data_IF_875973581320
#
_entry.id   IF_875973581320
#
_cell.length_a   1.000
_cell.length_b   1.000
_cell.length_c   1.000
_cell.angle_alpha   90.00
_cell.angle_beta   90.00
_cell.angle_gamma   90.00
#
_symmetry.space_group_name_H-M   'P 1'
#
loop_
_entity.id
_entity.type
_entity.pdbx_description
1 polymer ?
#
# COMPACT_ATOMS: atom_id res chain seq x y z
N UNK A 1 -18.15 -24.69 -2.17
CA UNK A 1 -18.06 -23.72 -3.33
C UNK A 1 -16.12 -23.08 -3.42
N UNK A 2 -15.78 -23.43 -3.81
CA UNK A 2 -14.21 -23.12 -4.41
C UNK A 2 -14.19 -21.42 -4.35
N UNK A 3 -13.65 -20.33 -3.42
CA UNK A 3 -13.65 -19.09 -4.12
C UNK A 3 -12.52 -18.55 -4.75
N UNK A 4 -13.14 -18.43 -6.27
CA UNK A 4 -12.56 -18.17 -6.97
C UNK A 4 -11.69 -16.27 -7.34
N UNK A 5 -10.90 -16.02 -6.98
CA UNK A 5 -10.40 -14.50 -7.02
C UNK A 5 -9.67 -14.21 -8.56
N UNK A 6 -10.76 -13.00 -9.01
CA UNK A 6 -10.40 -12.73 -10.35
C UNK A 6 -9.57 -11.43 -10.55
N UNK A 7 -8.44 -10.93 -10.62
CA UNK A 7 -7.68 -9.81 -10.48
C UNK A 7 -8.06 -8.86 -11.61
N UNK A 8 -8.35 -7.52 -11.66
CA UNK A 8 -7.97 -6.89 -13.18
C UNK A 8 -7.15 -5.54 -12.26
N UNK A 9 -6.48 -5.42 -13.55
CA UNK A 9 -6.10 -4.51 -13.56
C UNK A 9 -6.16 -3.19 -14.10
N UNK A 10 -6.64 -2.60 -13.11
CA UNK A 10 -7.35 -1.14 -12.89
C UNK A 10 -6.46 -0.08 -13.97
N UNK A 11 -7.38 1.11 -13.72
CA UNK A 11 -6.57 2.22 -14.16
C UNK A 11 -5.71 3.20 -13.48
N UNK A 12 -5.66 2.82 -12.26
CA UNK A 12 -4.55 3.02 -10.99
C UNK A 12 -5.57 3.62 -10.00
N UNK A 13 -5.06 4.14 -8.84
CA UNK A 13 -5.73 4.35 -7.10
C UNK A 13 -6.72 4.75 -7.17
N UNK A 14 -7.45 6.13 -7.67
CA UNK A 14 -8.56 6.35 -7.33
C UNK A 14 -9.40 5.50 -8.36
N UNK A 15 -9.29 5.48 -9.97
CA UNK A 15 -10.37 4.47 -10.34
C UNK A 15 -10.74 3.11 -9.44
N UNK A 16 -9.74 2.48 -9.18
CA UNK A 16 -10.02 1.41 -8.43
C UNK A 16 -10.86 1.60 -7.01
N UNK A 17 -10.83 2.15 -6.46
CA UNK A 17 -11.65 3.10 -5.52
C UNK A 17 -13.33 3.11 -6.16
N UNK A 18 -13.23 3.80 -7.10
CA UNK A 18 -14.38 4.12 -7.90
C UNK A 18 -14.99 3.04 -8.56
N UNK A 19 -14.70 2.16 -8.88
CA UNK A 19 -15.29 1.15 -9.07
C UNK A 19 -15.84 -0.36 -8.13
N UNK A 20 -15.07 -0.24 -6.63
CA UNK A 20 -16.01 -0.95 -5.37
C UNK A 20 -17.19 -0.13 -5.47
N UNK A 21 -17.28 1.39 -5.77
CA UNK A 21 -18.37 2.19 -5.60
C UNK A 21 -19.61 2.01 -5.94
N UNK A 22 -19.02 2.17 -7.51
CA UNK A 22 -20.25 1.83 -8.78
C UNK A 22 -20.22 0.85 -9.98
N UNK A 23 -18.76 0.06 -9.81
CA UNK A 23 -18.84 -1.18 -11.33
C UNK A 23 -19.78 -2.83 -10.19
N UNK A 24 -20.28 -3.12 -10.90
CA UNK A 24 -20.86 -4.17 -10.49
C UNK A 24 -20.03 -5.33 -10.72
N UNK A 25 -19.21 -6.08 -9.75
CA UNK A 25 -18.72 -7.07 -9.75
C UNK A 25 -17.37 -6.58 -8.97
N UNK A 26 -17.25 -5.21 -9.08
CA UNK A 26 -15.83 -5.22 -8.37
C UNK A 26 -15.66 -5.43 -6.87
N UNK A 27 -15.38 -5.67 -5.98
CA UNK A 27 -15.47 -6.34 -4.56
C UNK A 27 -14.81 -5.31 -3.57
N UNK A 28 -12.78 -5.68 -4.05
CA UNK A 28 -12.03 -5.26 -3.62
C UNK A 28 -10.81 -4.01 -4.40
N UNK A 29 -10.63 -3.70 -3.91
CA UNK A 29 -9.52 -3.06 -4.66
C UNK A 29 -7.87 -2.53 -3.91
N UNK A 30 -7.00 -2.76 -4.44
CA UNK A 30 -5.64 -1.74 -3.49
C UNK A 30 -5.74 -0.59 -4.35
N UNK A 31 -5.62 0.46 -2.92
CA UNK A 31 -5.56 1.75 -3.63
C UNK A 31 -4.62 2.94 -2.48
N UNK A 32 -3.73 4.03 -2.93
CA UNK A 32 -3.06 5.08 -1.56
C UNK A 32 -4.56 5.19 -0.73
N UNK A 33 -3.75 5.28 0.79
CA UNK A 33 -4.74 5.34 1.36
C UNK A 33 -5.01 7.34 1.14
N UNK A 34 -4.21 7.76 1.14
CA UNK A 34 -4.34 9.25 0.65
C UNK A 34 -5.32 9.73 -0.27
N UNK A 35 -5.23 8.72 -1.34
CA UNK A 35 -6.49 8.93 -2.04
C UNK A 35 -7.65 8.91 -1.92
N UNK A 36 -8.09 7.96 -1.17
CA UNK A 36 -9.15 7.49 -0.50
C UNK A 36 -9.25 8.51 0.61
N UNK A 37 -8.99 9.39 1.02
CA UNK A 37 -9.03 10.22 2.31
C UNK A 37 -9.37 12.08 1.35
N UNK A 38 -8.92 11.80 0.21
CA UNK A 38 -9.29 12.95 -0.32
C UNK A 38 -10.88 12.60 -0.97
N UNK A 39 -10.97 11.46 -1.73
CA UNK A 39 -12.49 10.90 -2.15
C UNK A 39 -13.34 11.48 -1.34
N UNK A 40 -13.03 11.07 0.53
CA UNK A 40 -14.15 11.52 1.09
C UNK A 40 -13.72 12.25 1.60
N UNK A 41 -13.35 13.51 1.88
CA UNK A 41 -13.05 14.67 1.88
C UNK A 41 -13.98 15.76 1.39
N UNK A 42 -13.71 15.54 0.30
CA UNK A 42 -14.18 15.93 -1.22
C UNK A 42 -16.20 15.65 -1.53
N UNK A 43 -16.44 14.53 -0.67
CA UNK A 43 -17.52 14.22 -0.19
C UNK A 43 -18.47 13.55 -1.93
N UNK A 44 -17.88 13.65 -3.01
CA UNK A 44 -18.21 13.44 -3.93
C UNK A 44 -19.13 12.60 -4.57
N UNK A 45 -18.74 11.15 -3.41
CA UNK A 45 -19.99 9.79 -3.48
C UNK A 45 -20.44 10.21 -2.58
N UNK A 46 -21.52 11.27 -1.66
CA UNK A 46 -21.24 10.85 0.07
C UNK A 46 -20.64 10.73 0.60
N UNK A 47 -21.12 10.03 2.04
CA UNK A 47 -20.00 9.24 3.11
C UNK A 47 -19.96 7.89 2.80
N UNK A 48 -18.52 8.15 1.96
CA UNK A 48 -17.61 6.86 1.40
C UNK A 48 -17.36 5.90 3.31
N UNK A 49 -16.97 6.75 4.15
CA UNK A 49 -16.48 6.20 5.51
C UNK A 49 -17.65 5.24 5.51
N UNK A 50 -19.28 5.21 5.19
CA UNK A 50 -19.85 4.28 5.95
C UNK A 50 -19.82 3.17 4.62
N UNK A 51 -19.65 3.55 3.37
CA UNK A 51 -19.61 2.83 2.59
C UNK A 51 -18.24 1.77 2.19
N UNK A 52 -17.53 2.36 2.63
CA UNK A 52 -16.05 0.87 2.67
C UNK A 52 -15.10 0.82 4.25
N UNK A 53 -14.62 -0.46 3.74
CA UNK A 53 -13.83 -0.74 4.84
C UNK A 53 -12.41 -1.19 4.56
N UNK A 54 -11.46 -1.34 4.94
CA UNK A 54 -10.37 -1.70 4.37
C UNK A 54 -9.84 -3.13 5.22
N UNK A 55 -9.48 -4.06 4.52
CA UNK A 55 -9.13 -5.79 4.66
C UNK A 55 -7.94 -5.59 5.67
N UNK A 56 -7.23 -4.84 4.99
CA UNK A 56 -5.60 -4.99 5.32
C UNK A 56 -4.94 -3.29 4.73
N UNK A 57 -4.10 -3.03 5.68
CA UNK A 57 -2.88 -1.71 5.31
C UNK A 57 -1.97 -2.86 4.28
N UNK A 58 -1.96 -2.51 3.03
CA UNK A 58 -0.44 -2.99 2.59
C UNK A 58 0.85 -2.44 2.54
N UNK A 59 2.16 -2.52 1.53
CA UNK A 59 2.94 -1.81 1.24
C UNK A 59 2.76 -0.58 1.33
N UNK A 60 4.05 0.23 1.24
CA UNK A 60 4.15 1.78 0.72
C UNK A 60 4.84 1.59 -1.21
N UNK A 61 3.86 2.63 -1.41
CA UNK A 61 4.47 2.96 -2.70
C UNK A 61 5.35 4.22 -3.27
N UNK A 62 6.34 4.07 -3.51
CA UNK A 62 7.45 5.35 -3.42
C UNK A 62 7.15 6.23 -4.98
N UNK A 63 7.50 7.29 -4.55
CA UNK A 63 8.04 8.11 -5.58
C UNK A 63 8.92 7.68 -6.30
N UNK A 64 8.88 7.42 -7.82
CA UNK A 64 10.43 7.12 -8.72
C UNK A 64 10.34 8.67 -9.70
N UNK A 65 10.95 9.61 -9.07
CA UNK A 65 11.24 10.74 -10.39
C UNK A 65 12.19 10.78 -11.06
N UNK A 66 12.19 9.84 -12.24
CA UNK A 66 13.27 9.65 -13.33
C UNK A 66 13.48 10.60 -14.26
N UNK A 67 14.66 11.44 -14.44
CA UNK A 67 14.90 12.72 -14.78
C UNK A 67 15.87 11.99 -16.06
N UNK A 68 15.99 12.59 -17.44
CA UNK A 68 17.21 12.89 -17.95
C UNK A 68 18.54 13.36 -17.07
N UNK A 69 19.71 13.14 -18.05
CA UNK A 69 20.96 13.68 -17.81
C UNK A 69 21.07 15.13 -16.97
N UNK A 70 20.89 15.76 -18.11
CA UNK A 70 20.88 17.25 -17.96
C UNK A 70 20.04 18.04 -17.09
N UNK A 71 19.03 16.99 -16.29
CA UNK A 71 17.89 18.18 -14.78
C UNK A 71 18.63 17.33 -13.95
N UNK A 72 19.28 18.49 -12.70
CA UNK A 72 19.92 18.27 -11.32
C UNK A 72 19.47 18.08 -10.83
N UNK A 73 18.07 18.71 -10.87
CA UNK A 73 17.34 19.41 -9.52
C UNK A 73 15.69 19.24 -9.88
N UNK A 74 15.08 19.74 -8.90
CA UNK A 74 13.90 19.75 -9.56
C UNK A 74 12.98 21.01 -10.04
N UNK A 75 13.95 22.44 -9.79
CA UNK A 75 13.62 23.65 -10.50
C UNK A 75 14.20 23.60 -11.67
N UNK A 76 14.86 22.57 -12.41
CA UNK A 76 15.44 22.28 -13.84
C UNK A 76 14.25 22.31 -14.93
N UNK A 77 13.11 21.42 -13.52
CA UNK A 77 11.89 20.95 -14.58
C UNK A 77 11.21 22.22 -14.45
N UNK A 78 11.27 23.50 -14.28
CA UNK A 78 10.49 24.66 -14.36
C UNK A 78 10.26 24.37 -15.68
N UNK A 79 9.01 24.76 -16.44
CA UNK A 79 8.50 24.81 -17.87
C UNK A 79 8.95 23.79 -18.56
N UNK A 80 9.44 22.69 -18.33
CA UNK A 80 9.80 21.81 -18.71
C UNK A 80 8.71 20.64 -19.08
N UNK A 81 8.81 19.60 -20.13
CA UNK A 81 7.60 18.52 -20.09
C UNK A 81 8.12 17.31 -19.34
N UNK A 82 7.14 17.35 -18.19
CA UNK A 82 7.26 16.18 -16.98
C UNK A 82 5.44 15.29 -17.56
N UNK A 83 5.68 13.99 -17.62
CA UNK A 83 4.90 12.90 -17.29
C UNK A 83 4.85 12.45 -16.08
N UNK A 84 3.32 12.98 -15.43
CA UNK A 84 2.56 12.28 -14.57
C UNK A 84 1.83 11.08 -14.57
N UNK A 85 2.09 9.87 -15.16
CA UNK A 85 1.61 9.06 -15.42
C UNK A 85 0.16 9.08 -16.25
N UNK A 86 -0.47 8.17 -16.71
CA UNK A 86 -1.45 8.05 -16.94
C UNK A 86 -2.78 9.09 -16.08
N UNK A 87 -3.86 9.40 -17.18
CA UNK A 87 -4.61 10.96 -16.77
C UNK A 87 -5.33 10.05 -15.36
N UNK A 88 -5.98 11.03 -14.70
CA UNK A 88 -6.54 10.31 -13.23
C UNK A 88 -5.93 8.94 -12.43
N UNK A 89 -4.89 8.53 -12.85
CA UNK A 89 -3.97 8.30 -11.96
C UNK A 89 -3.21 8.69 -11.10
N UNK A 90 -3.06 7.05 -9.72
CA UNK A 90 -2.40 7.66 -9.19
C UNK A 90 -1.16 8.73 -8.77
N UNK A 91 -0.32 8.45 -9.31
CA UNK A 91 0.93 8.83 -10.09
C UNK A 91 0.89 10.34 -10.51
N UNK A 92 0.04 10.54 -11.90
CA UNK A 92 -0.54 12.29 -12.11
C UNK A 92 -1.33 13.00 -11.25
N UNK A 93 -2.31 12.35 -9.81
CA UNK A 93 -2.85 13.03 -8.77
C UNK A 93 -2.26 13.45 -8.17
N UNK A 94 -1.27 12.38 -7.09
CA UNK A 94 -0.42 12.78 -6.33
C UNK A 94 1.10 13.62 -6.62
N UNK A 95 0.89 13.09 -8.08
CA UNK A 95 2.43 14.07 -9.01
C UNK A 95 2.29 15.81 -8.60
N UNK A 96 0.86 15.84 -9.21
CA UNK A 96 0.57 17.57 -9.80
C UNK A 96 0.39 18.42 -8.32
N UNK A 97 -0.29 17.47 -7.34
CA UNK A 97 0.02 17.39 -5.85
C UNK A 97 1.49 18.17 -5.36
N UNK A 98 2.42 17.10 -5.62
CA UNK A 98 3.79 17.44 -4.97
C UNK A 98 4.32 18.75 -5.79
N UNK A 99 4.24 18.49 -7.08
CA UNK A 99 4.60 19.56 -7.67
C UNK A 99 3.93 21.50 -7.53
N UNK A 100 2.85 20.90 -7.13
CA UNK A 100 2.30 21.98 -7.00
C UNK A 100 2.73 22.92 -5.41
N UNK A 101 2.98 22.00 -4.55
CA UNK A 101 3.38 21.96 -2.90
C UNK A 101 4.40 22.18 -3.04
N UNK A 102 5.53 22.14 -4.16
CA UNK A 102 7.08 22.40 -4.62
C UNK A 102 6.96 23.44 -4.83
N UNK A 103 6.11 24.61 -5.73
CA UNK A 103 6.10 25.76 -6.86
C UNK A 103 7.02 25.24 -7.83
N UNK A 104 6.90 24.02 -8.51
CA UNK A 104 7.63 23.41 -9.86
C UNK A 104 6.55 23.69 -10.38
N UNK A 105 6.77 24.61 -11.36
CA UNK A 105 5.65 24.58 -12.47
C UNK A 105 6.01 24.15 -13.86
N UNK A 106 5.52 23.00 -14.10
CA UNK A 106 5.94 21.61 -14.95
C UNK A 106 4.78 21.92 -16.52
N UNK A 107 5.22 21.57 -17.46
CA UNK A 107 4.31 21.13 -18.40
C UNK A 107 3.95 19.95 -18.63
N UNK A 108 2.54 19.46 -17.67
CA UNK A 108 2.52 17.97 -17.59
C UNK A 108 2.27 17.67 -19.08
N UNK A 109 2.30 16.20 -19.12
CA UNK A 109 1.41 15.02 -20.16
C UNK A 109 1.49 13.86 -19.28
N UNK A 110 0.40 12.90 -19.69
CA UNK A 110 0.04 12.17 -18.97
C UNK A 110 0.14 10.55 -20.44
N UNK A 111 0.87 10.25 -19.96
CA UNK A 111 1.46 8.98 -20.66
C UNK A 111 1.52 7.54 -19.94
N UNK A 112 1.24 6.66 -20.28
CA UNK A 112 1.66 4.98 -19.85
C UNK A 112 2.98 5.39 -19.93
N UNK A 113 3.69 4.42 -18.93
CA UNK A 113 4.78 4.25 -18.66
C UNK A 113 5.97 3.79 -19.79
N UNK A 114 5.51 2.94 -20.61
CA UNK A 114 6.63 2.74 -21.95
C UNK A 114 6.62 3.76 -22.60
N UNK A 115 5.36 4.81 -23.06
CA UNK A 115 5.53 5.68 -23.99
C UNK A 115 6.55 6.59 -23.32
N UNK A 116 6.07 7.17 -22.40
CA UNK A 116 6.93 8.12 -21.36
C UNK A 116 8.92 7.96 -21.30
N UNK A 117 9.11 6.86 -21.20
CA UNK A 117 10.37 6.46 -21.21
C UNK A 117 10.79 6.71 -22.55
N UNK A 118 9.98 5.90 -23.44
CA UNK A 118 10.68 6.21 -25.35
C UNK A 118 10.82 7.80 -25.42
N UNK A 119 9.57 8.60 -25.36
CA UNK A 119 10.21 9.68 -25.47
C UNK A 119 10.59 10.49 -24.89
N UNK A 120 10.99 10.40 -23.45
CA UNK A 120 12.35 10.53 -22.25
C UNK A 120 13.64 10.23 -23.76
N UNK A 121 13.93 9.24 -24.07
CA UNK A 121 14.93 8.70 -24.70
C UNK A 121 15.34 10.08 -26.08
N UNK A 122 14.20 10.28 -26.82
CA UNK A 122 13.93 11.35 -27.92
C UNK A 122 14.02 12.79 -27.35
N UNK A 123 14.37 12.88 -25.90
CA UNK A 123 13.94 14.47 -25.36
C UNK A 123 12.83 15.40 -25.94
N UNK A 124 12.15 14.44 -26.16
CA UNK A 124 10.24 15.43 -25.73
C UNK A 124 9.71 15.66 -24.40
N UNK A 125 10.39 14.21 -23.68
CA UNK A 125 9.93 14.24 -21.97
C UNK A 125 11.20 14.43 -21.23
N UNK A 126 11.25 15.24 -19.98
CA UNK A 126 12.80 15.34 -19.52
C UNK A 126 12.31 14.70 -18.37
N UNK A 127 11.17 14.32 -17.73
CA UNK A 127 10.86 13.45 -16.67
C UNK A 127 10.14 12.79 -16.62
N UNK A 128 9.88 11.54 -15.66
CA UNK A 128 8.63 11.07 -15.49
C UNK A 128 8.49 10.54 -14.10
N UNK A 129 7.50 10.52 -13.59
CA UNK A 129 6.99 10.45 -12.62
C UNK A 129 6.70 8.83 -12.50
N UNK A 130 6.68 7.80 -11.58
CA UNK A 130 5.43 6.90 -11.03
C UNK A 130 5.90 6.65 -9.92
N UNK A 131 4.29 6.64 -9.41
CA UNK A 131 4.11 5.77 -8.03
C UNK A 131 3.53 4.53 -7.97
N UNK A 132 5.02 3.21 -7.07
CA UNK A 132 5.14 2.36 -7.33
C UNK A 132 6.10 1.55 -5.96
N UNK A 133 4.97 0.31 -5.79
CA UNK A 133 5.98 -0.38 -4.79
C UNK A 133 7.81 -0.80 -5.68
N UNK A 134 8.66 -0.72 -5.00
CA UNK A 134 9.75 -0.59 -5.15
C UNK A 134 10.43 -2.18 -4.90
N UNK A 135 11.11 -2.71 -5.85
CA UNK A 135 11.41 -2.68 -7.12
C UNK A 135 10.65 -2.80 -8.28
N UNK A 136 10.76 -1.57 -9.17
CA UNK A 136 9.41 -1.28 -10.44
C UNK A 136 9.96 -2.37 -11.53
N UNK A 137 9.64 -3.30 -11.81
CA UNK A 137 9.81 -4.18 -12.47
C UNK A 137 10.13 -3.75 -13.92
N UNK A 138 9.25 -2.48 -14.70
CA UNK A 138 9.37 -1.93 -15.89
C UNK A 138 10.62 -1.72 -16.49
N UNK A 139 11.52 -0.88 -15.04
CA UNK A 139 12.46 -0.08 -14.82
C UNK A 139 13.63 -1.18 -15.41
N UNK A 140 13.91 -2.17 -14.50
CA UNK A 140 15.03 -3.37 -15.04
C UNK A 140 14.69 -3.63 -16.64
N UNK A 141 13.49 -3.21 -16.98
CA UNK A 141 13.69 -3.74 -18.78
C UNK A 141 14.02 -2.62 -19.49
N UNK A 142 14.59 -1.57 -18.91
CA UNK A 142 15.11 0.08 -19.28
C UNK A 142 16.28 -0.02 -18.91
N UNK A 143 17.20 -0.98 -18.12
CA UNK A 143 17.83 -0.63 -17.39
C UNK A 143 18.99 -1.32 -18.36
N UNK A 144 18.92 -1.66 -19.46
CA UNK A 144 20.24 -2.22 -20.57
C UNK A 144 21.61 -1.45 -20.19
N UNK A 145 22.74 -2.04 -20.40
CA UNK A 145 24.09 -1.04 -20.61
C UNK A 145 24.16 -0.10 -21.73
N UNK A 146 23.37 -0.25 -22.72
CA UNK A 146 23.65 0.91 -23.52
C UNK A 146 21.90 2.19 -23.34
N UNK A 147 21.67 1.72 -22.46
CA UNK A 147 19.55 2.93 -22.40
C UNK A 147 20.10 3.20 -20.58
N UNK A 148 20.73 2.95 -19.56
CA UNK A 148 21.45 3.71 -18.47
C UNK A 148 21.48 5.06 -18.44
N UNK A 149 22.42 5.26 -19.09
CA UNK A 149 23.12 6.70 -19.03
C UNK A 149 22.10 7.67 -19.61
N UNK A 150 20.38 7.64 -19.82
CA UNK A 150 20.06 8.68 -20.04
C UNK A 150 18.72 8.62 -19.10
N UNK A 151 18.99 8.28 -18.07
CA UNK A 151 18.04 8.08 -16.74
C UNK A 151 18.87 8.24 -15.53
N UNK A 152 17.95 9.33 -14.45
CA UNK A 152 18.96 9.15 -13.41
C UNK A 152 17.46 9.44 -12.19
N UNK A 153 17.05 9.06 -10.63
CA UNK A 153 16.58 9.77 -9.93
C UNK A 153 16.64 11.16 -9.51
N UNK A 154 15.69 11.81 -9.67
CA UNK A 154 16.09 13.06 -8.78
C UNK A 154 15.39 12.64 -7.39
N UNK A 155 15.80 13.33 -6.18
CA UNK A 155 15.40 13.29 -5.06
C UNK A 155 13.97 13.83 -5.02
N UNK A 156 12.79 13.60 -4.17
CA UNK A 156 11.93 14.60 -3.57
C UNK A 156 11.75 14.50 -2.21
N UNK A 157 12.08 15.55 -2.21
CA UNK A 157 11.78 16.06 -0.63
C UNK A 157 10.61 15.74 0.15
N UNK A 158 10.91 15.07 1.51
CA UNK A 158 9.05 15.14 2.17
C UNK A 158 9.08 16.85 2.71
N UNK A 159 8.45 17.44 1.16
CA UNK A 159 7.74 18.93 1.71
C UNK A 159 6.63 18.94 3.05
N UNK A 160 6.24 20.12 3.05
CA UNK A 160 5.44 20.29 4.06
C UNK A 160 4.26 19.83 4.01
N UNK A 161 3.94 18.96 3.63
CA UNK A 161 2.87 18.04 3.67
C UNK A 161 2.25 17.93 4.91
N UNK A 162 0.95 17.41 5.30
CA UNK A 162 0.31 16.86 6.62
C UNK A 162 1.57 15.78 6.78
N UNK A 163 2.14 15.17 8.21
CA UNK A 163 3.15 14.83 8.19
C UNK A 163 2.41 12.83 7.99
N UNK A 164 1.21 12.84 7.77
CA UNK A 164 0.54 11.58 7.36
C UNK A 164 0.42 11.59 6.34
N UNK A 165 0.65 12.07 5.33
CA UNK A 165 -0.10 11.60 3.72
C UNK A 165 1.03 11.23 3.06
N UNK A 166 2.38 11.36 2.99
CA UNK A 166 3.37 11.70 2.80
C UNK A 166 4.83 10.80 3.67
N UNK A 167 5.00 9.81 3.36
CA UNK A 167 6.50 9.05 4.42
C UNK A 167 7.23 8.67 4.08
N UNK A 168 8.61 9.70 4.63
CA UNK A 168 9.50 9.83 3.86
C UNK A 168 10.28 8.78 4.00
N UNK A 169 11.22 8.40 2.59
CA UNK A 169 11.62 7.17 2.41
C UNK A 169 12.67 7.19 1.47
N UNK A 170 13.61 6.26 0.72
CA UNK A 170 14.81 6.07 -0.13
C UNK A 170 14.81 4.64 -0.98
N UNK A 171 15.77 5.36 -2.43
CA UNK A 171 15.32 4.13 -3.09
C UNK A 171 16.94 4.33 -3.29
N UNK A 172 17.84 2.56 -3.20
CA UNK A 172 19.14 2.46 -3.48
C UNK A 172 19.48 1.39 -4.25
N UNK A 173 20.49 1.70 -4.38
CA UNK A 173 21.27 0.22 -5.07
C UNK A 173 20.37 -0.92 -5.13
N UNK A 174 20.44 -1.69 -3.93
CA UNK A 174 19.76 -2.73 -3.89
C UNK A 174 18.83 -3.06 -4.61
N UNK A 175 17.63 -1.65 -4.96
CA UNK A 175 16.35 -1.58 -4.95
C UNK A 175 16.64 -1.70 -6.71
N UNK A 176 17.94 -0.70 -7.26
CA UNK A 176 18.13 -0.54 -8.62
C UNK A 176 19.51 -0.11 -9.01
N UNK A 177 20.22 -2.09 -9.08
CA UNK A 177 21.55 -1.75 -8.98
C UNK A 177 22.14 -0.82 -10.32
N UNK A 178 21.75 -0.77 -11.42
CA UNK A 178 21.72 -0.36 -12.50
C UNK A 178 21.55 1.15 -13.17
N UNK A 179 20.74 1.69 -11.60
CA UNK A 179 20.50 3.07 -11.77
C UNK A 179 21.21 3.99 -10.85
N UNK A 180 21.31 3.45 -9.37
CA UNK A 180 21.75 3.99 -8.66
C UNK A 180 23.11 3.02 -8.27
N UNK A 181 24.31 4.37 -8.29
CA UNK A 181 25.74 3.78 -7.82
C UNK A 181 25.83 2.77 -6.24
N UNK A 182 26.77 2.04 -6.36
CA UNK A 182 27.11 1.32 -4.97
C UNK A 182 27.04 2.17 -3.72
N UNK A 183 26.52 1.74 -2.72
CA UNK A 183 26.34 2.87 -1.51
C UNK A 183 25.85 4.18 -1.78
N UNK A 184 25.14 4.33 -2.56
CA UNK A 184 24.20 5.80 -2.98
C UNK A 184 22.78 5.27 -2.64
N UNK A 185 21.91 6.91 -1.98
CA UNK A 185 21.01 6.76 -2.38
C UNK A 185 20.07 7.90 -2.94
N UNK A 186 18.81 7.70 -2.75
CA UNK A 186 18.12 8.77 -3.36
C UNK A 186 17.12 9.25 -2.60
N UNK A 187 17.22 9.82 -1.94
CA UNK A 187 15.55 10.68 -0.65
C UNK A 187 14.40 10.61 -2.06
N UNK A 188 13.60 10.23 -1.20
CA UNK A 188 12.02 10.70 -1.84
C UNK A 188 11.07 9.99 -0.93
N UNK A 189 9.83 9.93 -1.18
CA UNK A 189 8.30 10.11 -0.36
C UNK A 189 7.77 8.68 -1.04
N UNK A 190 7.05 8.18 0.05
CA UNK A 190 6.04 7.16 -0.51
C UNK A 190 4.41 7.38 0.16
N UNK A 191 3.52 6.27 -0.71
CA UNK A 191 2.19 6.87 0.25
C UNK A 191 1.94 5.60 0.90
N UNK A 192 1.59 5.34 1.67
CA UNK A 192 0.44 4.30 2.20
C UNK A 192 -0.09 3.21 1.57
N UNK A 193 -0.52 2.36 1.41
CA UNK A 193 -1.70 1.63 0.20
C UNK A 193 -2.39 0.74 1.70
N UNK A 194 -3.40 0.44 1.01
CA UNK A 194 -4.53 -0.89 1.87
C UNK A 194 -5.45 -1.54 1.12
N UNK A 195 -6.01 -2.64 1.27
CA UNK A 195 -6.80 -3.27 0.01
C UNK A 195 -8.15 -2.90 0.90
N UNK A 196 -9.03 -2.47 0.31
CA UNK A 196 -10.65 -1.72 0.61
C UNK A 196 -11.23 -2.95 0.24
N UNK A 197 -12.63 -2.88 0.72
CA UNK A 197 -13.74 -3.30 0.11
C UNK A 197 -14.82 -2.63 0.31
N UNK A 198 -16.05 -2.89 -0.15
CA UNK A 198 -17.55 -2.42 -0.14
C UNK A 198 -17.89 -2.69 1.47
N UNK A 199 -18.28 -1.87 2.35
CA UNK A 199 -18.88 -2.25 3.56
C UNK A 199 -20.12 -2.99 3.39
N UNK A 200 -20.40 -4.57 2.90
CA UNK A 200 -21.64 -5.17 2.53
C UNK A 200 -22.08 -5.30 3.61
N UNK A 201 -23.17 -5.50 3.79
CA UNK A 201 -24.45 -6.04 5.09
C UNK A 201 -23.66 -7.59 5.16
N UNK A 202 -23.82 -7.67 6.63
CA UNK A 202 -23.44 -9.02 7.34
C UNK A 202 -24.25 -10.48 6.61
N UNK A 203 -25.63 -9.72 6.06
CA UNK A 203 -26.40 -10.97 5.51
C UNK A 203 -26.71 -11.18 3.98
N UNK A 204 -25.51 -10.75 3.70
CA UNK A 204 -25.36 -10.30 1.93
C UNK A 204 -24.85 -11.73 1.51
N UNK A 205 -24.72 -12.56 0.40
CA UNK A 205 -23.89 -13.06 -0.24
C UNK A 205 -22.03 -12.23 -0.02
N UNK A 206 -22.35 -11.34 -0.68
CA UNK A 206 -21.33 -10.53 -1.05
C UNK A 206 -20.03 -10.18 0.32
N UNK A 207 -20.70 -10.10 1.45
CA UNK A 207 -20.16 -10.55 2.41
C UNK A 207 -19.62 -11.22 2.92
N UNK A 208 -20.06 -12.92 2.52
CA UNK A 208 -19.74 -14.50 2.77
C UNK A 208 -18.52 -14.65 2.02
N UNK A 209 -18.60 -14.19 1.30
CA UNK A 209 -17.70 -14.23 -0.10
C UNK A 209 -16.13 -13.54 0.69
N UNK A 210 -16.51 -12.10 0.88
CA UNK A 210 -15.06 -11.58 1.52
C UNK A 210 -14.79 -12.49 2.31
N UNK A 211 -15.40 -12.55 3.58
CA UNK A 211 -14.80 -13.32 5.06
C UNK A 211 -14.40 -14.67 4.35
N UNK A 212 -14.68 -15.30 3.40
CA UNK A 212 -13.98 -16.33 3.25
C UNK A 212 -12.26 -16.23 2.96
N UNK A 213 -12.66 -14.77 2.12
CA UNK A 213 -11.50 -14.14 1.16
C UNK A 213 -10.30 -14.03 2.27
N UNK A 214 -10.65 -12.98 3.37
CA UNK A 214 -10.27 -12.63 4.56
C UNK A 214 -9.54 -13.94 5.46
N UNK A 215 -9.91 -15.18 5.66
CA UNK A 215 -9.95 -15.91 5.78
C UNK A 215 -8.67 -17.10 5.19
N UNK A 216 -8.79 -16.91 3.94
CA UNK A 216 -7.86 -17.58 3.35
C UNK A 216 -7.02 -16.85 2.62
N UNK A 217 -7.03 -15.60 2.68
CA UNK A 217 -5.67 -14.72 2.61
C UNK A 217 -5.09 -14.55 3.70
N UNK A 218 -5.33 -14.20 4.77
CA UNK A 218 -4.81 -13.70 6.26
C UNK A 218 -3.99 -15.58 6.76
N UNK A 219 -4.75 -16.37 6.45
CA UNK A 219 -4.04 -17.58 6.85
C UNK A 219 -2.83 -18.13 5.66
N UNK A 220 -3.18 -17.86 4.32
CA UNK A 220 -2.01 -18.15 3.50
C UNK A 220 -1.30 -17.25 3.46
N UNK A 221 -1.14 -15.91 3.89
CA UNK A 221 0.14 -15.02 4.11
C UNK A 221 1.62 -14.96 3.89
N UNK A 222 1.78 -16.05 4.65
CA UNK A 222 3.04 -16.51 4.68
C UNK A 222 3.42 -16.62 3.21
N UNK A 223 3.05 -17.35 2.35
CA UNK A 223 3.38 -17.60 1.04
C UNK A 223 3.46 -16.81 0.31
N UNK A 224 3.20 -15.44 0.45
CA UNK A 224 3.44 -14.15 -0.15
C UNK A 224 4.90 -13.47 0.18
N UNK A 225 5.24 -13.82 1.39
CA UNK A 225 6.79 -13.86 1.61
C UNK A 225 7.84 -14.45 1.27
N UNK A 226 7.68 -15.52 0.62
CA UNK A 226 8.49 -16.06 -0.51
C UNK A 226 9.51 -15.44 -1.56
N UNK A 227 10.56 -16.05 -1.77
CA UNK A 227 11.37 -14.72 -3.26
C UNK A 227 10.92 -14.68 -4.05
N UNK A 228 9.83 -15.40 -4.53
CA UNK A 228 9.03 -15.59 -5.79
C UNK A 228 7.91 -14.64 -5.85
N UNK A 229 7.53 -14.21 -5.07
CA UNK A 229 7.05 -12.90 -4.98
C UNK A 229 7.51 -11.44 -4.73
N UNK A 230 6.81 -10.74 -4.59
CA UNK A 230 7.31 -9.11 -5.06
C UNK A 230 7.60 -9.28 -3.40
N UNK A 231 8.96 -8.58 -2.97
CA UNK A 231 9.77 -8.10 -2.00
C UNK A 231 8.52 -7.14 -1.11
N UNK A 232 7.83 -6.37 -1.51
CA UNK A 232 6.91 -5.36 -0.90
C UNK A 232 5.65 -6.24 0.09
N UNK A 233 5.79 -7.62 -0.04
CA UNK A 233 4.66 -8.22 0.43
C UNK A 233 5.72 -8.04 2.11
N UNK A 234 6.82 -8.37 2.09
CA UNK A 234 7.48 -8.56 3.76
C UNK A 234 7.43 -7.00 4.34
N UNK A 235 7.23 -5.94 3.88
CA UNK A 235 6.68 -5.18 4.50
C UNK A 235 5.23 -5.00 5.45
N UNK A 236 4.30 -5.95 4.53
CA UNK A 236 3.10 -6.06 5.25
C UNK A 236 2.49 -6.44 6.42
N UNK A 237 2.50 -5.24 7.42
CA UNK A 237 2.03 -5.83 8.87
C UNK A 237 -0.15 -5.50 8.74
N UNK A 238 -0.41 -7.24 8.55
CA UNK A 238 -1.91 -7.47 8.31
C UNK A 238 -2.37 -6.52 9.89
N UNK A 239 -2.27 -6.73 10.85
CA UNK A 239 -2.51 -6.23 12.17
C UNK A 239 -2.34 -4.66 12.55
N UNK A 240 -1.46 -4.45 11.80
CA UNK A 240 -1.29 -2.51 11.87
C UNK A 240 -2.87 -1.81 11.39
N UNK A 241 -3.22 -0.89 11.69
CA UNK A 241 -4.38 0.07 11.64
C UNK A 241 -4.34 1.19 11.12
N UNK A 242 -5.20 1.01 10.61
CA UNK A 242 -5.45 2.65 9.63
C UNK A 242 -6.35 3.57 10.02
N UNK A 243 -6.14 3.87 10.70
CA UNK A 243 -6.29 5.42 11.06
C UNK A 243 -7.06 6.38 10.48
N UNK A 244 -8.60 6.67 11.07
CA UNK A 244 -9.94 7.35 10.14
C UNK A 244 -10.11 6.13 9.34
N UNK A 245 -10.27 4.89 9.33
CA UNK A 245 -11.08 4.14 8.39
C UNK A 245 -11.51 2.90 9.13
N UNK A 246 -12.37 2.07 8.84
CA UNK A 246 -13.05 0.93 9.83
C UNK A 246 -12.29 0.07 9.05
N UNK A 247 -11.84 -0.97 9.92
CA UNK A 247 -11.68 -2.85 9.30
C UNK A 247 -13.14 -3.08 8.92
N UNK A 248 -12.81 -4.23 8.31
CA UNK A 248 -14.07 -5.08 8.01
C UNK A 248 -14.16 -5.74 9.00
N UNK A 249 -15.05 -6.48 9.02
CA UNK A 249 -15.68 -6.81 10.38
C UNK A 249 -15.04 -8.39 10.57
N UNK A 250 -15.12 -9.04 9.81
CA UNK A 250 -14.05 -10.57 9.24
C UNK A 250 -12.97 -10.37 9.20
N UNK A 251 -11.78 -9.90 9.24
CA UNK A 251 -10.75 -9.31 9.20
C UNK A 251 -10.23 -8.69 10.82
N UNK A 252 -11.40 -7.96 11.51
CA UNK A 252 -10.96 -7.53 12.79
C UNK A 252 -11.00 -8.79 13.48
N UNK A 253 -12.15 -9.54 13.41
CA UNK A 253 -12.38 -11.19 14.07
C UNK A 253 -11.47 -11.99 13.67
N UNK A 254 -10.82 -12.12 12.82
CA UNK A 254 -9.16 -12.87 12.20
C UNK A 254 -8.23 -13.01 12.85
N UNK A 255 -7.96 -11.63 13.45
CA UNK A 255 -6.65 -10.68 14.23
C UNK A 255 -6.98 -10.99 15.42
N UNK A 256 -8.20 -11.14 16.08
CA UNK A 256 -8.40 -11.00 17.24
C UNK A 256 -8.64 -12.56 18.06
N UNK A 257 -8.39 -13.67 17.07
CA UNK A 257 -8.70 -15.01 17.07
C UNK A 257 -7.26 -15.42 17.91
N UNK A 258 -7.22 -16.05 19.15
CA UNK A 258 -5.81 -16.84 19.89
C UNK A 258 -5.10 -17.43 18.96
N UNK A 259 -3.95 -17.43 18.69
CA UNK A 259 -3.07 -17.95 18.09
C UNK A 259 -3.12 -19.51 18.46
N UNK A 260 -2.71 -20.73 17.58
CA UNK A 260 -2.95 -21.94 17.60
C UNK A 260 -2.21 -22.20 19.06
N UNK A 261 -0.89 -21.32 19.31
CA UNK A 261 -0.12 -21.75 20.44
C UNK A 261 -0.78 -21.15 21.68
N UNK A 262 -1.71 -20.18 22.12
CA UNK A 262 -2.50 -19.13 22.88
C UNK A 262 -3.56 -19.85 22.91
N UNK A 263 -4.39 -20.92 21.83
CA UNK A 263 -5.33 -21.66 22.19
C UNK A 263 -5.44 -22.70 23.11
N UNK A 264 -4.24 -22.97 22.68
CA UNK A 264 -3.33 -24.28 23.62
C UNK A 264 -3.08 -24.65 24.85
N UNK A 265 -2.18 -22.87 25.21
CA UNK A 265 -1.88 -22.66 26.38
C UNK A 265 -3.33 -22.14 27.10
N UNK A 266 -4.49 -21.71 26.85
CA UNK A 266 -5.52 -21.20 27.41
C UNK A 266 -6.37 -22.64 27.62
N UNK A 267 -6.39 -23.57 26.45
CA UNK A 267 -7.43 -24.82 26.76
C UNK A 267 -5.89 -25.70 28.01
N UNK A 268 -5.29 -25.57 28.14
CA UNK A 268 -4.17 -26.28 29.35
C UNK A 268 -4.73 -25.99 30.43
N UNK A 269 -4.22 -24.12 30.67
CA UNK A 269 -5.33 -23.88 31.60
C UNK A 269 -6.55 -23.81 32.10
N UNK A 270 -6.93 -23.94 31.23
CA UNK A 270 -8.79 -24.09 31.98
C UNK A 270 -8.76 -25.75 32.34
N UNK A 271 -8.01 -26.93 31.56
CA UNK A 271 -7.75 -28.00 32.17
C UNK A 271 -7.61 -28.01 33.17
N UNK A 272 -6.24 -27.36 33.70
CA UNK A 272 -5.62 -27.72 34.91
C UNK A 272 -6.73 -27.11 35.87
N UNK A 273 -7.30 -25.71 35.76
CA UNK A 273 -8.41 -25.20 36.69
C UNK A 273 -9.92 -26.37 36.79
N UNK A 274 -9.82 -26.51 36.06
CA UNK A 274 -11.06 -27.72 36.09
C UNK A 274 -10.28 -29.12 37.00
N UNK A 275 -8.92 -29.91 36.86
CA UNK A 275 -8.38 -30.79 37.74
C UNK A 275 -8.63 -30.19 38.89
N UNK A 276 -8.09 -29.03 39.35
CA UNK A 276 -7.92 -28.59 40.94
C UNK A 276 -9.03 -27.18 41.30
N UNK A 277 -10.29 -27.97 41.02
CA UNK A 277 -11.59 -27.20 41.68
C UNK A 277 -11.22 -25.89 43.19
N UNK A 278 -10.61 -26.48 43.91
CA UNK A 278 -10.01 -25.93 45.27
C UNK A 278 -8.82 -24.82 44.94
N UNK A 279 -8.24 -24.41 43.90
CA UNK A 279 -6.93 -24.09 43.93
C UNK A 279 -7.18 -22.56 44.91
N UNK A 280 -6.46 -21.98 45.87
CA UNK A 280 -6.43 -21.17 46.48
C UNK A 280 -5.72 -19.75 44.95
N UNK A 281 -6.44 -18.75 45.44
CA UNK A 281 -6.17 -17.43 44.46
C UNK A 281 -6.76 -17.64 42.98
N UNK A 282 -7.16 -18.98 42.60
CA UNK A 282 -8.13 -18.84 41.34
C UNK A 282 -8.25 -17.98 40.58
N UNK A 283 -8.96 -16.62 40.75
CA UNK A 283 -9.28 -15.80 40.12
C UNK A 283 -8.08 -14.93 39.91
N UNK A 284 -6.99 -14.70 40.82
CA UNK A 284 -5.83 -14.00 40.82
C UNK A 284 -5.30 -14.64 39.61
N UNK A 285 -5.21 -15.48 39.71
CA UNK A 285 -4.42 -16.76 38.57
C UNK A 285 -4.45 -16.46 37.25
N UNK A 286 -6.44 -16.31 37.56
CA UNK A 286 -6.77 -16.40 35.99
C UNK A 286 -6.44 -14.99 35.46
N UNK A 287 -6.66 -13.94 36.32
CA UNK A 287 -6.00 -12.30 35.89
C UNK A 287 -5.16 -12.24 35.43
N UNK A 288 -3.89 -13.28 35.89
CA UNK A 288 -2.57 -12.96 35.96
C UNK A 288 -2.32 -13.39 34.67
N UNK A 289 -3.05 -14.56 34.33
CA UNK A 289 -2.42 -15.16 32.65
C UNK A 289 -3.39 -14.56 31.81
N UNK A 290 -4.80 -13.99 31.97
CA UNK A 290 -5.00 -13.23 30.94
C UNK A 290 -4.10 -12.06 30.46
N UNK A 291 -3.58 -11.38 31.84
CA UNK A 291 -2.90 -10.24 31.46
C UNK A 291 -1.03 -10.53 30.53
N UNK A 292 -0.75 -11.79 30.94
CA UNK A 292 0.78 -12.35 30.22
C UNK A 292 0.13 -12.66 29.06
N UNK A 293 -1.14 -13.57 28.56
CA UNK A 293 -1.96 -13.42 26.89
C UNK A 293 -1.65 -12.00 26.37
N UNK A 294 -2.41 -11.00 27.08
CA UNK A 294 -2.64 -9.68 26.52
C UNK A 294 -1.36 -8.64 25.96
N UNK A 295 0.23 -9.06 27.07
CA UNK A 295 0.89 -8.30 26.94
C UNK A 295 2.00 -8.90 25.77
N UNK A 296 1.56 -10.15 25.31
CA UNK A 296 2.31 -10.67 24.44
C UNK A 296 1.99 -10.43 22.59
N UNK A 297 0.85 -10.20 22.96
CA UNK A 297 0.19 -9.62 21.48
C UNK A 297 0.70 -7.77 21.24
N UNK A 298 1.09 -7.04 21.94
CA UNK A 298 1.52 -5.87 21.98
C UNK A 298 3.50 -5.85 21.50
N UNK A 299 3.19 -6.99 21.10
CA UNK A 299 5.09 -6.66 20.48
C UNK A 299 4.91 -7.31 18.78
#
# INVERSE_FOLDING_TARGET
MALRVMPMVGNDGNHNILDILTLAGADMAIAPVVLVDRLREARTFGNISGKLAYIAPLFTEEFHLLARPEIKTLTDLTGKTVNLGEEGGASAILGREVFNRLDVKIKEVNLGPDAALNRMRIGQVFATLLVSGKPVNLLARYAQPDSIHFLHFLPVPASPAPEHDYLPTTLSHDDYPDIIAAGERVDTIAVQTALFTYNWPIRSERFRLLESFVQTFFSRFPEFLDDSHHPKWREVNLAARLPGWQRFGPAERWLERPSAGEAAISGAMDEFLRRNPNLPHREELLKDFQWLLKSKQGR
#
